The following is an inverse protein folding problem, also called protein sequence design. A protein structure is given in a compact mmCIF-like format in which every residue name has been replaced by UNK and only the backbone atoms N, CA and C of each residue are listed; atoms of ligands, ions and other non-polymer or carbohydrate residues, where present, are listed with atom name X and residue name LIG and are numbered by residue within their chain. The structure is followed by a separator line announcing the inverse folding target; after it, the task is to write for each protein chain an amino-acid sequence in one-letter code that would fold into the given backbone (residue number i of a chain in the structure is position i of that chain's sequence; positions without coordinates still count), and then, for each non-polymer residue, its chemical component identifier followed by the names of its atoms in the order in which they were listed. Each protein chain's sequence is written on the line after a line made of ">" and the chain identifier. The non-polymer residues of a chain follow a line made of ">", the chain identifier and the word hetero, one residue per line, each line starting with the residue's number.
data_IF_405699039524
#
_entry.id   IF_405699039524
#
_cell.length_a   1.000
_cell.length_b   1.000
_cell.length_c   1.000
_cell.angle_alpha   90.00
_cell.angle_beta   90.00
_cell.angle_gamma   90.00
#
_symmetry.space_group_name_H-M   'P 1'
#
loop_
_entity.id
_entity.type
_entity.pdbx_description
1 polymer ?
#
# COMPACT_ATOMS: atom_id res chain seq x y z
N UNK A 1 -15.31 10.91 -15.00
CA UNK A 1 -14.22 10.45 -13.86
C UNK A 1 -13.28 11.70 -13.89
N UNK A 2 -13.04 12.23 -12.64
CA UNK A 2 -12.16 13.27 -12.16
C UNK A 2 -11.13 12.71 -11.74
N UNK A 3 -10.22 13.13 -12.83
CA UNK A 3 -8.51 12.68 -12.41
C UNK A 3 -8.04 12.46 -11.12
N UNK A 4 -7.14 11.40 -11.20
CA UNK A 4 -6.77 11.86 -9.37
C UNK A 4 -5.63 12.27 -9.67
N UNK A 5 -4.95 12.79 -8.85
CA UNK A 5 -3.58 13.34 -9.00
C UNK A 5 -2.93 12.91 -7.94
N UNK A 6 -1.15 13.00 -8.33
CA UNK A 6 0.01 12.74 -7.21
C UNK A 6 -0.30 13.40 -6.17
N UNK A 7 -0.21 12.80 -5.11
CA UNK A 7 0.46 13.77 -4.00
C UNK A 7 1.53 13.45 -3.39
N UNK A 8 2.21 12.39 -3.50
CA UNK A 8 3.57 12.43 -3.81
C UNK A 8 3.99 10.83 -4.85
N UNK A 9 5.30 10.40 -4.96
CA UNK A 9 5.70 9.81 -5.66
C UNK A 9 7.01 9.25 -5.65
N UNK A 10 7.05 7.83 -6.00
CA UNK A 10 8.31 7.16 -5.68
C UNK A 10 9.18 7.34 -4.41
N UNK A 11 8.74 7.41 -3.25
CA UNK A 11 8.74 7.56 -1.94
C UNK A 11 9.50 6.38 -1.00
N UNK A 12 10.59 6.00 -0.91
CA UNK A 12 11.08 5.10 0.03
C UNK A 12 10.94 5.10 1.04
N UNK A 13 10.26 3.83 2.07
CA UNK A 13 9.62 4.09 3.57
C UNK A 13 10.16 2.59 3.86
N UNK A 14 10.80 2.58 4.68
CA UNK A 14 11.30 1.81 5.75
C UNK A 14 10.92 1.55 7.17
N UNK A 15 9.57 0.36 7.53
CA UNK A 15 9.52 0.54 8.86
C UNK A 15 10.41 -0.80 9.32
N UNK A 16 11.06 -0.46 10.34
CA UNK A 16 11.94 -1.01 11.49
C UNK A 16 11.58 -2.85 12.38
N UNK A 17 10.33 -2.42 12.63
CA UNK A 17 9.92 -3.80 13.15
C UNK A 17 8.41 -3.22 13.03
N UNK A 18 7.44 -4.17 13.54
CA UNK A 18 5.77 -4.56 13.98
C UNK A 18 5.42 -3.29 14.70
N UNK A 19 6.41 -2.06 15.31
CA UNK A 19 5.34 -1.14 15.99
C UNK A 19 5.58 -0.24 15.33
N UNK A 20 5.87 0.08 14.14
CA UNK A 20 5.61 0.75 13.33
C UNK A 20 4.82 0.16 12.01
N UNK A 21 3.75 1.62 11.36
CA UNK A 21 3.25 1.40 10.18
C UNK A 21 3.64 2.51 9.07
N UNK A 22 3.09 2.22 7.97
CA UNK A 22 3.25 3.10 6.43
C UNK A 22 1.82 4.06 6.57
N UNK A 23 2.33 5.26 7.15
CA UNK A 23 1.31 6.70 7.13
C UNK A 23 1.10 6.34 5.18
N UNK A 24 -0.02 6.01 4.83
CA UNK A 24 -0.09 6.04 3.24
C UNK A 24 -0.65 7.49 2.74
N UNK A 25 -0.63 8.18 3.73
CA UNK A 25 -1.61 9.69 3.66
C UNK A 25 -0.56 10.96 3.45
N UNK A 26 0.66 10.48 4.03
CA UNK A 26 1.90 11.51 4.36
C UNK A 26 3.09 10.99 3.50
N UNK A 27 2.85 9.52 3.61
CA UNK A 27 4.39 9.04 3.12
C UNK A 27 5.31 9.04 3.64
N UNK A 28 4.88 8.66 5.07
CA UNK A 28 6.17 8.34 6.13
C UNK A 28 6.03 7.35 6.88
N UNK A 29 7.30 6.66 7.67
CA UNK A 29 6.53 5.75 8.52
C UNK A 29 6.30 6.31 9.99
N UNK A 30 5.15 6.04 10.81
CA UNK A 30 5.08 6.66 12.30
C UNK A 30 4.62 5.23 13.24
N UNK A 31 5.26 4.98 14.59
CA UNK A 31 4.45 4.24 15.53
C UNK A 31 3.04 4.06 14.89
N UNK A 32 3.30 2.19 15.21
CA UNK A 32 1.46 1.72 15.07
C UNK A 32 0.17 2.89 15.83
N UNK A 33 -0.79 2.55 15.33
CA UNK A 33 -2.12 3.13 15.71
C UNK A 33 -1.93 4.74 15.44
N UNK A 34 -1.52 5.38 15.02
CA UNK A 34 -1.47 6.76 14.63
C UNK A 34 -1.31 7.51 13.38
N UNK A 35 -1.47 6.48 12.69
CA UNK A 35 -2.30 7.05 11.43
C UNK A 35 -3.62 6.14 10.42
N UNK A 36 -4.47 7.33 10.08
CA UNK A 36 -5.96 6.93 9.86
C UNK A 36 -5.84 5.74 8.63
N UNK A 37 -4.92 6.40 8.05
CA UNK A 37 -4.94 5.33 6.72
C UNK A 37 -3.36 4.85 6.19
N UNK A 38 -3.34 3.48 6.29
CA UNK A 38 -2.20 3.13 6.85
C UNK A 38 -1.55 1.91 6.35
N UNK A 39 -0.57 0.83 6.00
CA UNK A 39 -0.37 -0.03 5.73
C UNK A 39 0.46 -0.43 7.19
N UNK A 40 0.12 -1.55 7.75
CA UNK A 40 0.62 -1.86 8.98
C UNK A 40 1.74 -3.83 8.55
N UNK A 41 2.67 -3.97 9.18
CA UNK A 41 3.11 -5.30 9.17
C UNK A 41 3.39 -6.05 10.00
N UNK A 42 3.02 -7.46 9.65
CA UNK A 42 2.99 -8.67 10.53
C UNK A 42 4.53 -8.83 10.25
N UNK A 43 4.73 -10.06 10.70
CA UNK A 43 5.96 -11.18 10.46
C UNK A 43 5.94 -11.72 8.73
N UNK A 44 5.12 -11.90 8.31
CA UNK A 44 4.43 -12.38 6.84
C UNK A 44 3.60 -11.45 5.83
N UNK A 45 2.98 -10.86 6.20
CA UNK A 45 2.13 -9.83 5.49
C UNK A 45 2.10 -8.35 6.00
N UNK A 46 1.46 -7.46 4.64
CA UNK A 46 0.85 -6.31 5.04
C UNK A 46 -0.22 -6.20 5.18
N UNK A 47 -0.77 -4.96 6.36
CA UNK A 47 -2.33 -4.98 6.58
C UNK A 47 -2.84 -3.99 6.72
N UNK A 48 -3.67 -3.52 5.32
CA UNK A 48 -4.02 -2.08 5.30
C UNK A 48 -5.19 -1.79 6.51
N UNK A 49 -5.02 -0.28 6.40
CA UNK A 49 -6.60 0.16 7.71
C UNK A 49 -7.42 -0.67 7.14
N UNK A 50 -8.38 -0.40 8.41
CA UNK A 50 -9.95 -1.29 8.13
C UNK A 50 -10.69 -0.17 7.18
N UNK A 51 -11.55 -0.84 6.45
CA UNK A 51 -12.30 -0.45 5.71
C UNK A 51 -11.71 -0.01 4.34
N UNK A 52 -10.56 -0.58 4.09
CA UNK A 52 -9.45 -0.16 2.84
C UNK A 52 -9.66 -0.92 2.27
N UNK A 53 -9.97 -1.04 0.95
CA UNK A 53 -10.06 -1.59 -0.33
C UNK A 53 -8.54 -2.66 -0.80
N UNK A 54 -8.12 -3.54 -1.45
CA UNK A 54 -6.55 -4.06 -1.88
C UNK A 54 -6.87 -4.50 -3.00
N UNK A 55 -5.96 -4.28 -3.84
CA UNK A 55 -5.72 -5.46 -5.62
C UNK A 55 -4.14 -5.75 -5.37
N UNK A 56 -4.02 -7.04 -5.85
CA UNK A 56 -2.45 -7.30 -6.05
C UNK A 56 -2.41 -7.50 -7.95
N UNK A 57 -1.73 -6.81 -8.60
CA UNK A 57 -1.28 -6.97 -10.07
C UNK A 57 -0.81 -8.31 -10.38
N UNK A 58 -0.99 -8.58 -11.34
CA UNK A 58 -0.94 -9.93 -12.08
C UNK A 58 0.79 -9.21 -12.84
N UNK A 59 1.15 -8.17 -13.13
CA UNK A 59 2.25 -7.91 -13.83
C UNK A 59 2.70 -6.90 -13.05
N UNK A 60 3.79 -6.33 -13.61
CA UNK A 60 5.60 -5.68 -12.96
C UNK A 60 4.99 -4.21 -13.08
N UNK A 61 4.04 -3.44 -13.56
CA UNK A 61 3.81 -2.48 -13.07
C UNK A 61 1.87 -2.26 -13.12
N UNK A 62 1.41 -1.22 -12.38
CA UNK A 62 0.36 -1.28 -11.56
C UNK A 62 -0.34 0.87 -11.92
N UNK A 63 -1.09 0.79 -12.76
CA UNK A 63 -1.67 2.00 -13.06
C UNK A 63 -3.01 2.84 -12.35
N UNK A 64 -3.50 3.94 -12.22
CA UNK A 64 -4.50 3.88 -10.87
C UNK A 64 -5.43 3.29 -11.60
N UNK A 65 -6.14 3.22 -13.18
CA UNK A 65 -7.02 3.10 -13.33
C UNK A 65 -7.43 1.24 -13.62
N UNK A 66 -5.89 0.69 -13.59
CA UNK A 66 -5.66 -0.44 -13.38
C UNK A 66 -5.95 -1.02 -11.84
N UNK A 67 -5.73 -0.39 -10.86
CA UNK A 67 -5.99 -0.38 -9.51
C UNK A 67 -7.28 -0.42 -9.44
N UNK A 68 -7.80 0.59 -9.64
CA UNK A 68 -9.02 0.85 -8.99
C UNK A 68 -10.39 -0.03 -9.91
N UNK A 69 -10.05 -0.54 -11.30
CA UNK A 69 -10.46 -1.95 -12.19
C UNK A 69 -10.37 -3.01 -10.95
N UNK A 70 -8.86 -3.34 -10.70
CA UNK A 70 -8.92 -4.89 -10.00
C UNK A 70 -9.45 -4.40 -8.91
N UNK A 71 -9.47 -3.15 -7.87
CA UNK A 71 -10.32 -3.65 -6.91
C UNK A 71 -11.55 -3.26 -6.83
N UNK A 72 -12.54 -3.22 -7.79
CA UNK A 72 -13.43 -3.27 -8.08
C UNK A 72 -14.24 -4.85 -8.53
N UNK A 73 -13.08 -5.45 -9.40
CA UNK A 73 -13.51 -7.15 -9.95
C UNK A 73 -12.52 -7.94 -9.49
N UNK A 74 -11.45 -8.02 -8.52
CA UNK A 74 -10.64 -8.71 -7.47
C UNK A 74 -10.40 -8.34 -6.77
N UNK A 75 -10.71 -7.81 -5.21
CA UNK A 75 -10.14 -7.24 -4.16
C UNK A 75 -9.51 -8.35 -3.33
N UNK A 76 -8.81 -7.76 -2.61
CA UNK A 76 -8.11 -8.84 -1.74
C UNK A 76 -8.17 -8.69 -0.38
N UNK A 77 -8.11 -9.54 0.34
CA UNK A 77 -8.29 -9.49 2.01
C UNK A 77 -6.65 -9.65 2.57
N UNK A 78 -5.95 -9.97 2.21
CA UNK A 78 -4.99 -10.46 2.76
C UNK A 78 -3.25 -9.97 1.49
N UNK A 79 -2.57 -9.57 1.81
CA UNK A 79 -1.40 -9.25 1.22
C UNK A 79 -0.29 -9.93 1.96
N UNK A 80 -0.09 -11.22 1.76
CA UNK A 80 1.34 -11.78 1.94
C UNK A 80 2.41 -11.45 1.43
N UNK A 81 3.70 -11.21 2.36
CA UNK A 81 5.00 -10.76 1.36
C UNK A 81 5.20 -12.02 0.17
N UNK A 82 4.86 -13.43 0.21
CA UNK A 82 5.13 -14.14 -0.82
C UNK A 82 4.13 -13.52 -2.04
N UNK A 83 3.42 -13.23 -2.08
CA UNK A 83 2.19 -12.99 -2.87
C UNK A 83 2.61 -11.42 -4.19
N UNK A 84 3.91 -10.54 -2.85
CA UNK A 84 4.65 -9.52 -3.51
C UNK A 84 5.83 -9.49 -3.76
N UNK A 85 6.93 -11.07 -3.91
CA UNK A 85 8.04 -11.17 -4.27
C UNK A 85 7.65 -11.54 -5.58
N UNK A 86 9.04 -10.92 -5.99
CA UNK A 86 9.07 -10.29 -7.20
C UNK A 86 8.90 -8.92 -7.89
N UNK A 87 8.81 -8.27 -6.80
CA UNK A 87 8.60 -6.55 -7.03
C UNK A 87 6.79 -6.69 -7.50
N UNK A 88 5.69 -7.49 -7.40
CA UNK A 88 4.59 -7.24 -7.58
C UNK A 88 3.98 -5.98 -7.26
N UNK A 89 3.55 -4.99 -8.02
CA UNK A 89 2.99 -3.94 -7.29
C UNK A 89 1.33 -4.50 -6.76
N UNK A 90 0.94 -3.66 -5.64
CA UNK A 90 -0.02 -3.52 -5.05
C UNK A 90 -0.99 -2.55 -5.15
N UNK A 91 -1.63 -1.96 -4.60
CA UNK A 91 -2.85 -0.88 -4.41
C UNK A 91 -3.13 -1.19 -3.24
N UNK A 92 -3.79 -0.04 -2.03
CA UNK A 92 -4.58 0.08 -0.89
C UNK A 92 -5.67 1.58 -1.48
N UNK A 93 -6.75 1.25 -1.43
CA UNK A 93 -7.67 2.50 -1.33
C UNK A 93 -7.98 3.17 -0.09
N UNK A 94 -8.33 4.01 0.01
CA UNK A 94 -8.67 4.79 1.64
C UNK A 94 -10.03 4.54 2.04
N UNK A 95 -10.56 4.48 3.23
CA UNK A 95 -11.80 3.96 3.58
C UNK A 95 -12.64 4.97 2.78
N UNK A 96 -12.13 6.38 2.91
CA UNK A 96 -13.41 7.04 2.38
C UNK A 96 -13.19 7.28 1.09
N UNK A 97 -12.69 6.20 -0.20
CA UNK A 97 -12.48 5.85 -1.74
C UNK A 97 -12.07 7.43 -2.34
N UNK A 98 -11.29 8.28 -1.23
CA UNK A 98 -10.97 9.06 -1.93
C UNK A 98 -9.59 9.36 -2.09
N UNK A 99 -8.52 8.59 -1.98
CA UNK A 99 -6.91 8.55 -2.36
C UNK A 99 -6.55 6.99 -2.21
N UNK A 100 -5.78 7.13 -3.03
CA UNK A 100 -5.03 5.41 -3.63
C UNK A 100 -3.59 5.65 -3.29
N UNK A 101 -2.88 4.79 -2.85
CA UNK A 101 -1.68 4.25 -3.14
C UNK A 101 -1.08 2.80 -3.74
N UNK A 102 -0.08 3.31 -4.46
CA UNK A 102 -0.03 1.99 -5.49
C UNK A 102 2.11 1.87 -4.66
N UNK A 103 1.95 0.60 -3.81
CA UNK A 103 2.99 -0.02 -3.27
C UNK A 103 3.88 -1.02 -3.94
N UNK A 104 4.67 -0.94 -3.64
CA UNK A 104 5.95 -2.29 -3.91
C UNK A 104 6.57 -2.69 -2.82
N UNK A 105 6.78 -3.92 -2.47
CA UNK A 105 7.29 -4.42 -1.60
C UNK A 105 9.11 -4.50 -1.75
N UNK A 106 10.22 -3.89 -1.50
CA UNK A 106 10.87 -3.76 -1.85
C UNK A 106 12.20 -4.58 -1.06
N UNK A 107 11.91 -5.05 0.41
CA UNK A 107 12.49 -6.02 1.27
C UNK A 107 11.78 -6.49 1.93
N UNK A 108 11.45 -7.52 2.19
CA UNK A 108 10.88 -7.44 3.46
C UNK A 108 11.85 -8.67 4.53
N UNK A 109 11.76 -8.61 5.74
CA UNK A 109 12.59 -9.35 6.81
C UNK A 109 11.34 -9.59 7.56
N UNK A 110 11.64 -11.29 8.04
CA UNK A 110 10.22 -11.28 8.91
C UNK A 110 10.37 -10.92 10.20
N UNK A 111 11.08 -11.19 10.71
CA UNK A 111 11.66 -9.75 12.64
C UNK A 111 12.29 -8.74 12.35
N UNK A 112 12.29 -8.36 11.38
CA UNK A 112 13.29 -6.86 10.97
C UNK A 112 12.69 -5.95 9.73
N UNK A 113 13.68 -5.37 9.62
CA UNK A 113 13.13 -3.95 8.70
C UNK A 113 12.03 -4.92 6.87
N UNK A 114 11.47 -3.90 7.32
CA UNK A 114 10.36 -3.84 5.80
C UNK A 114 10.34 -2.74 5.32
N UNK A 115 10.78 -2.76 4.02
CA UNK A 115 10.73 -1.63 3.27
C UNK A 115 10.00 -1.31 1.82
N UNK A 116 9.07 -0.54 1.28
CA UNK A 116 8.69 -0.63 0.46
C UNK A 116 8.84 0.76 -0.27
N UNK A 117 8.67 0.82 -1.71
CA UNK A 117 8.13 2.23 -2.47
C UNK A 117 6.66 2.25 -2.49
N UNK A 118 6.15 3.41 -2.13
CA UNK A 118 4.79 3.83 -2.48
C UNK A 118 4.59 5.56 -3.49
N UNK A 119 3.80 5.74 -3.97
CA UNK A 119 3.27 6.40 -4.36
C UNK A 119 1.39 6.82 -4.48
N UNK A 120 1.73 7.60 -4.14
CA UNK A 120 -0.15 8.36 -3.40
C UNK A 120 -0.87 8.92 -4.30
N UNK A 121 -1.70 9.04 -4.74
CA UNK A 121 -2.89 9.72 -5.81
C UNK A 121 -3.83 9.98 -5.24
N UNK A 122 -4.63 11.24 -4.69
CA UNK A 122 -5.84 11.53 -4.72
C UNK A 122 -6.90 12.16 -5.43
N UNK A 123 -8.08 11.68 -5.45
CA UNK A 123 -9.26 11.99 -6.56
C UNK A 123 -9.16 13.67 -6.72
N UNK A 124 -9.00 14.22 -7.90
CA UNK A 124 -9.03 16.00 -7.56
C UNK A 124 -10.18 16.76 -7.66
#
# INVERSE_FOLDING_TARGET
>A
PTPHRAGYTQVELTAPDAGYEFDLKAGKVVPAETATWFLARDAQSFVPSEESDSFVSDGEALTVPGCLHGIETKPVTSLPFSALAGERPFCVRSPDRRDLAVVRLRRAAAAGPVTIVVDQYHLG
#
